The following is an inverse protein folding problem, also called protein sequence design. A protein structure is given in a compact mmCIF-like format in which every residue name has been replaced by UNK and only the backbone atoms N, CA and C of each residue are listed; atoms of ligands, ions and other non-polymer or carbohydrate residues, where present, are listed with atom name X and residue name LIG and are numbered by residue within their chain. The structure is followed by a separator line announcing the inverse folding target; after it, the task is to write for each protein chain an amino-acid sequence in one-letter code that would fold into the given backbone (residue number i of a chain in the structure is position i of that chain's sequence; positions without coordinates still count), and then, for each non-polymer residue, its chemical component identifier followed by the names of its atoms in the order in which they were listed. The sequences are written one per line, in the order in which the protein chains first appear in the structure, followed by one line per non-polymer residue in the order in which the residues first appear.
data_IF_893368379437
#
_entry.id   IF_893368379437
#
_cell.length_a   1.000
_cell.length_b   1.000
_cell.length_c   1.000
_cell.angle_alpha   90.00
_cell.angle_beta   90.00
_cell.angle_gamma   90.00
#
_symmetry.space_group_name_H-M   'P 1'
#
loop_
_entity.id
_entity.type
_entity.pdbx_description
1 polymer ?
#
# COMPACT_ATOMS: atom_id res chain seq x y z
N UNK A 1 -16.71 -12.32 2.88
CA UNK A 1 -16.31 -10.85 2.87
C UNK A 1 -15.09 -10.48 2.04
N UNK A 2 -15.31 -10.03 1.42
CA UNK A 2 -14.07 -9.91 0.06
C UNK A 2 -12.89 -8.82 0.46
N UNK A 3 -13.14 -7.63 0.72
CA UNK A 3 -12.14 -6.69 1.08
C UNK A 3 -12.38 -6.66 2.54
N UNK A 4 -11.50 -7.46 3.57
CA UNK A 4 -11.14 -7.57 4.52
C UNK A 4 -9.54 -7.12 4.86
N UNK A 5 -9.34 -6.58 6.63
CA UNK A 5 -8.14 -6.33 6.67
C UNK A 5 -6.88 -7.61 6.42
N UNK A 6 -7.24 -9.06 6.75
CA UNK A 6 -6.99 -10.28 6.63
C UNK A 6 -7.27 -10.92 5.26
N UNK A 7 -7.20 -11.04 3.92
CA UNK A 7 -7.34 -11.88 3.25
C UNK A 7 -6.74 -12.71 3.17
N UNK A 8 -5.83 -13.31 3.75
CA UNK A 8 -4.67 -14.63 3.82
C UNK A 8 -5.98 -15.50 4.39
N UNK A 9 -6.23 -15.50 5.29
CA UNK A 9 -7.38 -16.17 6.01
C UNK A 9 -8.61 -16.82 5.06
N UNK A 10 -8.86 -16.14 4.17
CA UNK A 10 -10.13 -16.56 3.42
C UNK A 10 -9.35 -17.98 2.40
N UNK A 11 -8.10 -18.54 2.67
CA UNK A 11 -7.68 -19.10 1.95
C UNK A 11 -8.28 -20.62 2.80
N UNK A 12 -9.02 -21.60 1.60
CA UNK A 12 -9.41 -22.83 2.55
C UNK A 12 -7.95 -23.47 3.54
N UNK A 13 -8.36 -23.55 4.42
CA UNK A 13 -7.05 -24.32 5.46
C UNK A 13 -6.46 -23.37 6.57
N UNK A 14 -6.53 -21.85 5.80
CA UNK A 14 -5.28 -21.11 6.89
C UNK A 14 -6.23 -20.46 7.85
N UNK A 15 -7.47 -20.63 8.05
CA UNK A 15 -8.30 -20.26 9.50
C UNK A 15 -7.36 -20.45 10.56
N UNK A 16 -7.44 -21.53 10.28
CA UNK A 16 -6.69 -22.29 11.69
C UNK A 16 -4.89 -21.87 12.18
N UNK A 17 -4.25 -21.07 11.14
CA UNK A 17 -3.36 -20.11 11.70
C UNK A 17 -3.74 -19.18 12.03
N UNK A 18 -4.30 -18.55 12.33
CA UNK A 18 -5.08 -17.46 12.93
C UNK A 18 -4.63 -17.28 14.27
N UNK A 19 -3.97 -16.06 14.63
CA UNK A 19 -3.07 -16.14 16.66
C UNK A 19 -2.10 -16.99 16.16
N UNK A 20 -1.34 -17.51 15.50
CA UNK A 20 -0.24 -17.81 15.68
C UNK A 20 0.83 -16.66 15.37
N UNK A 21 1.84 -17.19 15.45
CA UNK A 21 3.20 -16.13 15.11
C UNK A 21 3.12 -16.25 13.49
N UNK A 22 3.70 -17.75 12.58
CA UNK A 22 3.37 -17.37 11.05
C UNK A 22 2.02 -17.09 10.43
N UNK A 23 1.26 -17.35 11.39
CA UNK A 23 -0.27 -16.94 10.20
C UNK A 23 -0.19 -15.40 9.93
N UNK A 24 0.20 -14.81 11.16
CA UNK A 24 0.49 -13.29 11.54
C UNK A 24 1.32 -12.63 10.20
N UNK A 25 2.20 -13.20 10.45
CA UNK A 25 3.44 -13.11 9.61
C UNK A 25 3.12 -13.25 7.46
N UNK A 26 2.37 -14.11 7.48
CA UNK A 26 2.00 -14.78 5.88
C UNK A 26 0.70 -13.93 5.63
N UNK A 27 0.02 -13.61 6.66
CA UNK A 27 -1.11 -12.27 6.48
C UNK A 27 -0.60 -11.17 6.08
N UNK A 28 0.63 -10.76 6.98
CA UNK A 28 1.46 -9.42 6.37
C UNK A 28 2.10 -9.14 5.00
N UNK A 29 3.27 -10.44 4.51
CA UNK A 29 3.29 -10.67 3.43
C UNK A 29 2.44 -10.51 2.44
N UNK A 30 1.45 -10.99 2.77
CA UNK A 30 -0.10 -11.14 1.20
C UNK A 30 -0.36 -9.82 1.23
N UNK A 31 -0.38 -9.09 2.70
CA UNK A 31 -0.81 -7.44 2.20
C UNK A 31 -0.15 -6.67 1.62
N UNK A 32 1.21 -7.04 1.40
CA UNK A 32 2.68 -6.39 0.78
C UNK A 32 2.07 -6.62 -0.96
N UNK A 33 1.76 -8.07 -1.39
CA UNK A 33 1.19 -8.00 -2.51
C UNK A 33 -0.10 -7.66 -3.07
N UNK A 34 -1.46 -7.57 -2.00
CA UNK A 34 -2.54 -6.87 -2.44
C UNK A 34 -2.16 -5.34 -2.60
N UNK A 35 -1.68 -4.70 -1.71
CA UNK A 35 -1.62 -3.28 -2.10
C UNK A 35 -0.59 -3.19 -3.27
N UNK A 36 0.15 -4.11 -3.44
CA UNK A 36 1.14 -4.04 -5.07
C UNK A 36 -0.17 -4.24 -6.04
N UNK A 37 -0.88 -4.90 -5.91
CA UNK A 37 -1.82 -5.74 -7.09
C UNK A 37 -2.64 -4.05 -7.29
N UNK A 38 -3.02 -3.78 -6.02
CA UNK A 38 -4.17 -2.63 -6.07
C UNK A 38 -3.56 -1.40 -6.72
N UNK A 39 -2.57 -0.72 -6.49
CA UNK A 39 -1.63 0.24 -6.94
C UNK A 39 -1.58 -0.34 -8.92
N UNK A 40 -0.98 -1.23 -9.21
CA UNK A 40 -1.03 -2.03 -10.73
C UNK A 40 -2.70 -1.95 -11.06
N UNK A 41 -3.81 -2.35 -10.29
CA UNK A 41 -4.71 -2.51 -10.72
C UNK A 41 -5.51 -1.31 -11.02
N UNK A 42 -5.55 0.10 -10.34
CA UNK A 42 -5.56 1.07 -10.52
C UNK A 42 -4.58 1.81 -11.71
N UNK A 43 -3.35 1.61 -11.96
CA UNK A 43 -2.95 2.24 -12.87
C UNK A 43 -3.62 1.80 -14.40
N UNK A 44 -3.93 0.54 -14.22
CA UNK A 44 -4.20 0.19 -15.44
C UNK A 44 -5.91 0.75 -16.02
N UNK A 45 -6.82 1.12 -14.94
CA UNK A 45 -7.95 1.86 -14.99
C UNK A 45 -7.58 3.29 -15.66
N UNK A 46 -6.34 3.80 -15.12
CA UNK A 46 -6.08 5.33 -15.62
C UNK A 46 -5.89 5.50 -16.99
N UNK A 47 -4.95 4.27 -17.38
CA UNK A 47 -4.19 3.92 -18.84
C UNK A 47 -5.76 3.74 -19.52
N UNK A 48 -6.73 2.77 -19.28
CA UNK A 48 -7.53 2.42 -19.98
C UNK A 48 -8.48 2.07 -19.43
N UNK A 49 -9.11 3.15 -18.97
CA UNK A 49 -10.38 3.37 -18.10
C UNK A 49 -11.88 2.24 -19.00
N UNK A 50 -12.81 1.64 -18.77
CA UNK A 50 -13.80 1.76 -19.49
C UNK A 50 -15.08 2.36 -19.39
N UNK A 51 -14.99 2.59 -20.78
CA UNK A 51 -16.30 3.43 -21.37
C UNK A 51 -17.02 4.23 -20.47
N UNK A 52 -18.18 2.82 -19.66
CA UNK A 52 -18.99 3.33 -19.11
C UNK A 52 -18.82 4.39 -17.86
N UNK A 53 -17.79 3.85 -17.35
CA UNK A 53 -17.21 4.78 -15.91
C UNK A 53 -16.16 5.63 -16.06
N UNK A 54 -15.91 5.76 -17.27
CA UNK A 54 -14.53 7.12 -17.58
C UNK A 54 -14.57 8.43 -17.17
N UNK A 55 -15.72 9.25 -16.66
CA UNK A 55 -15.42 10.52 -15.69
C UNK A 55 -15.65 10.27 -14.65
N UNK A 56 -16.44 8.89 -14.00
CA UNK A 56 -16.07 8.43 -12.65
C UNK A 56 -15.12 7.84 -12.08
N UNK A 57 -13.85 7.61 -13.26
CA UNK A 57 -12.75 6.87 -13.34
C UNK A 57 -11.92 8.26 -12.80
N UNK A 58 -11.70 8.63 -14.22
CA UNK A 58 -11.21 10.58 -13.87
C UNK A 58 -11.32 11.21 -12.66
N UNK A 59 -12.53 11.60 -11.99
CA UNK A 59 -13.12 12.42 -11.24
C UNK A 59 -12.29 11.97 -9.94
N UNK A 60 -12.46 10.33 -9.73
CA UNK A 60 -11.86 9.62 -8.56
C UNK A 60 -10.26 9.86 -8.24
N UNK A 61 -9.58 9.87 -9.19
CA UNK A 61 -8.03 9.99 -9.54
C UNK A 61 -7.79 10.64 -9.23
N UNK A 62 -8.65 12.32 -9.83
CA UNK A 62 -8.26 13.58 -9.78
C UNK A 62 -8.19 13.75 -7.99
N UNK A 63 -9.28 13.13 -7.58
CA UNK A 63 -9.29 13.82 -6.35
C UNK A 63 -8.86 13.43 -5.27
N UNK A 64 -8.49 11.92 -5.66
CA UNK A 64 -8.04 10.94 -4.40
C UNK A 64 -6.31 10.74 -4.90
N UNK A 65 -6.11 10.66 -5.99
CA UNK A 65 -4.86 10.27 -6.01
C UNK A 65 -3.42 10.17 -5.13
N UNK A 66 -3.49 12.02 -5.41
CA UNK A 66 -2.63 12.76 -4.51
C UNK A 66 -2.19 12.00 -3.13
N UNK A 67 -3.42 11.37 -2.20
CA UNK A 67 -4.12 11.26 -1.05
C UNK A 67 -3.46 9.67 -0.31
N UNK A 68 -3.47 9.00 -1.75
CA UNK A 68 -3.48 7.26 -1.39
C UNK A 68 -1.74 7.66 -2.13
N UNK A 69 -1.20 8.24 -2.71
CA UNK A 69 0.17 8.08 -2.75
C UNK A 69 1.31 8.89 -1.87
N UNK A 70 0.43 9.88 -1.12
CA UNK A 70 1.00 10.39 -0.16
C UNK A 70 0.86 9.20 1.24
N UNK A 71 0.09 9.09 1.64
CA UNK A 71 0.07 7.75 2.61
C UNK A 71 1.08 6.33 1.88
N UNK A 72 0.41 6.13 0.84
CA UNK A 72 1.63 4.99 0.17
C UNK A 72 3.17 4.81 0.30
N UNK A 73 3.64 6.86 0.17
CA UNK A 73 4.80 7.20 0.57
C UNK A 73 5.56 6.90 1.80
N UNK A 74 4.60 7.48 2.70
CA UNK A 74 4.73 7.58 4.27
C UNK A 74 4.78 6.08 4.91
N UNK A 75 3.97 5.52 4.24
CA UNK A 75 4.32 3.82 4.89
C UNK A 75 5.94 3.00 4.43
N UNK A 76 6.46 4.10 3.44
CA UNK A 76 7.43 3.06 2.50
C UNK A 76 8.82 3.80 3.26
N UNK A 77 8.86 5.37 3.46
CA UNK A 77 9.43 5.77 4.58
C UNK A 77 9.70 5.36 5.95
N UNK A 78 8.72 4.70 6.71
CA UNK A 78 8.70 4.54 7.66
C UNK A 78 8.97 2.78 7.87
N UNK A 79 8.72 2.23 6.53
CA UNK A 79 8.93 0.72 6.75
C UNK A 79 10.99 1.37 5.76
N UNK A 80 11.61 2.07 4.93
CA UNK A 80 12.86 2.05 4.82
C UNK A 80 14.25 2.65 6.10
N UNK A 81 13.04 3.16 6.71
CA UNK A 81 13.99 3.74 7.79
C UNK A 81 13.99 2.50 9.22
N UNK A 82 13.55 1.84 8.94
CA UNK A 82 13.19 0.23 10.11
C UNK A 82 14.23 -0.22 9.55
N UNK A 83 14.17 -0.81 8.24
CA UNK A 83 15.06 -1.72 7.39
C UNK A 83 16.70 -1.25 7.12
N UNK A 84 17.10 0.23 7.43
CA UNK A 84 18.05 0.75 7.52
C UNK A 84 18.40 0.55 8.92
N UNK A 85 18.24 0.70 10.12
CA UNK A 85 18.15 0.77 11.18
C UNK A 85 18.23 -0.86 11.34
N UNK A 86 17.91 -1.92 10.88
CA UNK A 86 18.01 -3.47 11.17
C UNK A 86 18.14 -4.38 9.57
N UNK A 87 19.47 -4.08 9.26
CA UNK A 87 19.55 -4.50 8.05
C UNK A 87 19.87 -5.85 8.05
N UNK A 88 20.03 -6.79 9.11
CA UNK A 88 20.54 -8.02 9.23
C UNK A 88 19.13 -8.92 9.14
N UNK A 89 18.45 -8.27 10.32
CA UNK A 89 16.91 -9.01 10.86
C UNK A 89 15.90 -9.40 9.53
N UNK A 90 16.05 -10.37 9.49
CA UNK A 90 14.72 -10.64 8.55
C UNK A 90 13.25 -9.87 9.00
N UNK A 91 12.57 -9.49 8.36
CA UNK A 91 11.73 -8.97 8.73
C UNK A 91 10.73 -10.11 9.70
N UNK A 92 10.63 -10.37 10.69
CA UNK A 92 10.78 -11.32 11.65
C UNK A 92 9.15 -10.89 12.66
N UNK A 93 8.51 -11.76 12.66
CA UNK A 93 7.01 -11.54 13.48
C UNK A 93 7.86 -10.68 14.80
N UNK A 94 8.49 -10.66 15.64
CA UNK A 94 9.29 -10.26 17.09
C UNK A 94 9.29 -8.87 16.94
N UNK A 95 9.82 -8.76 15.31
CA UNK A 95 10.05 -6.88 14.96
C UNK A 95 9.06 -6.21 14.74
N UNK A 96 7.88 -6.80 14.32
CA UNK A 96 6.61 -5.91 13.97
C UNK A 96 6.27 -5.56 14.95
N UNK A 97 6.10 -6.32 16.36
CA UNK A 97 5.23 -5.75 17.51
C UNK A 97 6.54 -4.91 17.98
N UNK A 98 7.52 -4.96 18.29
CA UNK A 98 8.29 -3.75 18.67
C UNK A 98 8.61 -2.47 17.57
N UNK A 99 8.39 -2.63 16.52
CA UNK A 99 8.07 -1.62 15.19
C UNK A 99 7.05 -0.71 15.51
N UNK A 100 5.87 -1.78 15.87
CA UNK A 100 4.50 -0.87 16.33
C UNK A 100 4.50 -0.06 18.13
N UNK A 101 5.17 -0.65 18.74
CA UNK A 101 5.66 0.42 19.70
C UNK A 101 6.45 1.67 19.58
N UNK A 102 7.52 1.51 18.79
CA UNK A 102 8.42 2.88 18.51
C UNK A 102 7.83 3.66 17.30
N UNK A 103 7.07 3.27 16.38
CA UNK A 103 6.48 4.16 15.80
C UNK A 103 5.08 4.74 16.61
N UNK A 104 4.48 4.23 17.60
CA UNK A 104 3.24 4.73 18.23
C UNK A 104 4.09 5.88 19.42
N UNK A 105 4.97 5.75 20.19
CA UNK A 105 6.04 6.40 20.49
C UNK A 105 6.45 7.88 20.36
N UNK A 106 7.09 7.58 18.52
CA UNK A 106 7.61 8.57 18.14
C UNK A 106 6.90 9.66 17.24
N UNK A 107 5.29 9.69 17.43
CA UNK A 107 4.47 9.94 16.68
C UNK A 107 5.05 11.39 15.98
N UNK A 108 5.42 11.35 14.34
CA UNK A 108 6.08 11.94 13.44
C UNK A 108 5.56 13.50 13.81
N UNK A 109 5.99 14.96 13.79
CA UNK A 109 5.08 15.75 14.12
C UNK A 109 4.35 16.34 13.05
N UNK A 110 4.15 15.69 12.16
CA UNK A 110 3.19 15.76 10.82
C UNK A 110 2.37 14.17 10.96
N UNK A 111 2.35 13.41 11.42
CA UNK A 111 1.71 12.10 11.92
C UNK A 111 1.18 11.50 10.79
N UNK A 112 2.19 10.29 10.86
CA UNK A 112 1.77 9.13 9.82
C UNK A 112 0.73 8.33 10.11
N UNK A 113 -0.25 8.53 9.18
CA UNK A 113 -1.42 7.56 9.26
C UNK A 113 -1.02 5.84 9.28
N UNK A 114 -1.05 5.37 10.30
CA UNK A 114 -0.63 3.93 10.30
C UNK A 114 -1.61 2.99 9.52
N UNK A 115 -1.16 1.86 9.17
CA UNK A 115 -2.67 1.10 8.36
C UNK A 115 -3.60 0.11 9.47
N UNK A 116 -4.28 0.66 8.90
CA UNK A 116 -5.71 -0.47 9.84
C UNK A 116 -5.13 -2.20 9.77
N UNK A 117 -4.35 -2.48 9.03
CA UNK A 117 -4.44 -3.91 8.96
C UNK A 117 -2.96 -4.41 8.71
N UNK A 118 -2.26 -6.07 9.03
CA UNK A 118 -0.93 -6.07 9.12
C UNK A 118 -0.40 -5.51 7.86
N UNK A 119 0.83 -4.70 8.01
CA UNK A 119 1.49 -3.81 6.60
C UNK A 119 3.14 -4.31 6.93
N UNK A 120 2.96 -3.07 8.13
CA UNK A 120 4.21 -2.27 8.56
C UNK A 120 5.26 -3.59 9.68
N UNK A 121 6.34 -3.55 9.50
CA UNK A 121 7.49 -3.00 8.66
C UNK A 121 7.24 -4.08 6.99
N UNK A 122 7.04 -2.88 6.41
CA UNK A 122 7.01 -3.62 4.96
C UNK A 122 8.61 -4.29 4.55
N UNK A 123 8.78 -5.47 3.70
CA UNK A 123 9.99 -6.39 3.02
C UNK A 123 10.52 -4.98 2.42
N UNK A 124 11.98 -5.20 2.22
CA UNK A 124 12.73 -4.19 1.49
C UNK A 124 12.37 -4.08 -0.18
N UNK A 125 12.24 -5.93 -0.61
CA UNK A 125 11.75 -6.30 -1.77
C UNK A 125 10.17 -5.21 -2.04
N UNK A 126 9.13 -5.28 -1.57
CA UNK A 126 8.00 -4.82 -1.67
C UNK A 126 8.55 -3.35 -1.62
N UNK A 127 8.94 -2.49 -0.77
CA UNK A 127 9.25 -1.04 -0.70
C UNK A 127 10.00 -1.12 -2.03
N UNK A 128 11.13 -1.23 -2.50
CA UNK A 128 11.87 -1.29 -3.51
C UNK A 128 10.25 -1.03 -4.84
N UNK A 129 9.64 -2.50 -4.93
CA UNK A 129 8.72 -2.55 -6.73
C UNK A 129 7.59 -1.65 -6.24
N UNK A 130 7.13 -0.88 -4.71
CA UNK A 130 6.04 -0.44 -4.51
C UNK A 130 6.82 1.26 -5.47
N UNK A 131 7.75 1.78 -5.27
CA UNK A 131 8.05 3.07 -5.38
C UNK A 131 8.12 2.94 -6.48
N UNK A 132 8.70 1.98 -7.61
CA UNK A 132 8.40 1.86 -8.73
C UNK A 132 7.29 1.93 -9.50
N UNK A 133 6.19 1.40 -8.67
CA UNK A 133 4.93 1.28 -9.32
C UNK A 133 3.81 2.66 -9.03
N UNK A 134 4.32 3.33 -7.72
CA UNK A 134 4.20 4.58 -7.59
C UNK A 134 4.42 5.52 -9.00
N UNK A 135 6.00 5.08 -9.28
CA UNK A 135 6.04 5.86 -10.27
C UNK A 135 5.35 5.56 -11.53
N UNK A 136 5.40 4.83 -11.77
CA UNK A 136 4.32 4.34 -13.22
C UNK A 136 3.04 4.85 -13.36
N UNK A 137 2.41 5.21 -11.52
CA UNK A 137 0.88 5.44 -11.62
C UNK A 137 0.74 6.99 -11.38
N UNK A 138 1.93 7.50 -11.38
CA UNK A 138 1.74 9.13 -11.39
C UNK A 138 1.97 9.30 -12.86
N UNK A 139 2.97 8.39 -13.47
CA UNK A 139 3.34 9.01 -14.91
C UNK A 139 1.93 8.88 -15.24
N UNK A 140 0.93 7.80 -15.92
CA UNK A 140 -0.48 7.66 -16.27
C UNK A 140 -0.80 8.54 -15.33
N UNK A 141 -1.69 9.17 -14.38
CA UNK A 141 -2.16 10.28 -13.66
C UNK A 141 -2.05 11.37 -14.66
N UNK A 142 -0.33 12.09 -14.94
CA UNK A 142 0.10 13.04 -15.73
C UNK A 142 -0.21 13.10 -17.08
N UNK A 143 -0.41 11.65 -17.88
CA UNK A 143 -0.46 11.74 -19.22
C UNK A 143 -2.40 11.77 -19.50
N UNK A 144 -2.59 10.99 -18.51
CA UNK A 144 -4.28 10.91 -18.58
C UNK A 144 -4.60 12.55 -18.02
N UNK A 145 -4.21 13.94 -17.47
CA UNK A 145 -4.29 15.09 -17.68
C UNK A 145 -4.07 15.75 -18.99
N UNK A 146 -2.81 15.48 -19.64
CA UNK A 146 -2.41 16.19 -21.37
C UNK A 146 -3.36 15.80 -21.81
N UNK A 147 -4.07 14.46 -21.52
CA UNK A 147 -4.95 14.09 -22.97
C UNK A 147 -6.51 14.63 -22.50
N UNK A 148 -7.11 15.08 -22.44
CA UNK A 148 -8.50 15.76 -21.52
C UNK A 148 -7.91 18.10 -20.89
N UNK A 149 -7.65 18.49 -22.06
CA UNK A 149 -6.89 19.89 -22.06
C UNK A 149 -8.75 20.96 -22.01
N UNK A 150 -9.56 20.23 -21.87
CA UNK A 150 -11.07 21.20 -22.22
C UNK A 150 -12.23 20.52 -20.39
N UNK A 151 -12.52 21.18 -19.89
CA UNK A 151 -13.81 22.00 -18.83
C UNK A 151 -13.95 22.72 -18.03
N UNK A 152 -12.60 23.80 -18.69
CA UNK A 152 -12.95 25.52 -17.85
C UNK A 152 -13.60 25.62 -19.21
N UNK A 153 -14.97 25.84 -18.87
CA UNK A 153 -15.67 26.89 -19.77
C UNK A 153 -16.95 27.42 -18.81
#
# INVERSE_FOLDING_TARGET
LILVAEPYFNEAGYEKQKGSQQGRENSRMYNEMVVLKLVQAMTKLIISPPQVFKEEIATHFRDHANKLCARLESWLDVSEEYNTCNPISPTTPTTCRQFLSEVKLTQHPNGVVLPEFPLLPASKGFCITLRKSLVTFRQALADQNQTNPASNS
#
